data_IF_685673877448
#
_entry.id   IF_685673877448
#
_cell.length_a   1.000
_cell.length_b   1.000
_cell.length_c   1.000
_cell.angle_alpha   90.00
_cell.angle_beta   90.00
_cell.angle_gamma   90.00
#
_symmetry.space_group_name_H-M   'P 1'
#
loop_
_entity.id
_entity.type
_entity.pdbx_description
1 polymer ?
#
# COMPACT_ATOMS: atom_id res chain seq x y z
N UNK A 1 24.75 -2.97 10.82
CA UNK A 1 24.01 -1.34 10.88
C UNK A 1 23.23 -1.18 10.40
N UNK A 2 21.72 -0.92 10.67
CA UNK A 2 20.30 -1.03 10.09
C UNK A 2 20.51 0.20 9.65
N UNK A 3 20.58 0.66 8.15
CA UNK A 3 20.09 1.71 7.27
C UNK A 3 18.41 1.79 7.07
N UNK A 4 18.17 3.25 7.08
CA UNK A 4 16.90 3.72 6.83
C UNK A 4 16.42 4.87 6.17
N UNK A 5 15.60 5.31 5.26
CA UNK A 5 15.02 6.17 4.21
C UNK A 5 14.86 7.42 5.49
N UNK A 6 15.41 8.98 5.20
CA UNK A 6 15.18 9.58 6.00
C UNK A 6 15.01 10.77 5.06
N UNK A 7 13.87 11.60 5.00
CA UNK A 7 12.98 12.76 3.93
C UNK A 7 13.24 13.67 4.74
N UNK A 8 13.32 15.42 3.99
CA UNK A 8 13.37 16.60 4.43
C UNK A 8 12.12 17.21 5.17
N UNK A 9 10.96 16.54 5.04
CA UNK A 9 9.41 16.75 5.53
C UNK A 9 8.36 15.89 4.70
N UNK A 10 7.77 16.13 5.43
CA UNK A 10 5.84 14.85 4.87
C UNK A 10 5.72 15.09 3.56
N UNK A 11 6.22 16.58 2.90
CA UNK A 11 5.59 17.08 1.40
C UNK A 11 6.73 16.21 0.52
N UNK A 12 7.60 15.89 0.72
CA UNK A 12 8.57 14.92 -0.56
C UNK A 12 7.84 14.27 -1.16
N UNK A 13 7.85 14.29 -2.26
CA UNK A 13 6.88 13.71 -3.50
C UNK A 13 7.85 12.26 -3.59
N UNK A 14 6.44 11.23 -3.68
CA UNK A 14 6.87 9.97 -4.08
C UNK A 14 7.38 9.35 -5.39
N UNK A 15 8.60 8.75 -5.73
CA UNK A 15 8.52 8.05 -6.61
C UNK A 15 7.95 7.05 -6.94
N UNK A 16 7.30 5.95 -8.00
CA UNK A 16 7.21 6.77 -9.04
C UNK A 16 6.37 7.42 -9.75
N UNK A 17 5.44 7.93 -9.08
CA UNK A 17 4.52 8.71 -9.21
C UNK A 17 4.58 10.60 -9.54
N UNK A 18 5.97 10.32 -8.78
CA UNK A 18 6.36 12.20 -9.31
C UNK A 18 7.74 11.81 -9.59
N UNK A 19 8.31 11.93 -10.68
CA UNK A 19 9.63 11.41 -11.45
C UNK A 19 10.64 12.89 -10.86
N UNK A 20 10.45 13.87 -10.64
CA UNK A 20 10.25 15.06 -9.88
C UNK A 20 10.71 14.84 -8.36
N UNK A 21 9.88 14.56 -7.75
CA UNK A 21 9.98 14.12 -6.25
C UNK A 21 11.55 14.44 -5.65
N UNK A 22 11.54 14.88 -4.65
CA UNK A 22 13.27 15.34 -3.83
C UNK A 22 13.91 14.09 -3.32
N UNK A 23 15.66 14.31 -3.38
CA UNK A 23 15.77 13.18 -2.84
C UNK A 23 15.13 12.74 -1.30
N UNK A 24 15.64 11.40 -1.00
CA UNK A 24 15.40 11.25 0.33
C UNK A 24 16.88 10.30 0.55
N UNK A 25 17.39 10.55 1.82
CA UNK A 25 18.62 10.33 2.41
C UNK A 25 18.67 8.63 2.67
N UNK A 26 19.47 8.25 3.05
CA UNK A 26 19.69 6.85 3.30
C UNK A 26 20.92 7.02 5.00
N UNK A 27 20.29 6.87 5.75
CA UNK A 27 21.67 7.25 7.41
C UNK A 27 21.12 5.84 8.04
N UNK A 28 22.25 5.54 8.36
CA UNK A 28 22.23 4.64 10.20
C UNK A 28 21.00 5.27 10.60
N UNK A 29 20.67 3.92 11.45
CA UNK A 29 19.30 4.53 12.14
C UNK A 29 19.59 5.35 13.34
N UNK A 30 20.42 4.83 14.12
CA UNK A 30 20.63 5.48 15.21
C UNK A 30 21.30 6.94 15.29
N UNK A 31 21.88 7.13 13.83
CA UNK A 31 22.43 8.42 13.38
C UNK A 31 21.44 9.43 13.29
N UNK A 32 20.36 8.82 12.37
CA UNK A 32 18.55 9.18 12.02
C UNK A 32 17.74 10.02 13.11
N UNK A 33 17.85 8.82 14.41
CA UNK A 33 17.13 9.14 15.79
C UNK A 33 18.03 10.08 16.61
N UNK A 34 19.39 10.39 16.21
CA UNK A 34 20.13 11.43 17.41
C UNK A 34 20.18 12.57 16.85
N UNK A 35 20.45 12.87 15.51
CA UNK A 35 20.67 13.87 14.84
C UNK A 35 19.71 15.14 14.89
N UNK A 36 20.31 16.31 15.25
CA UNK A 36 19.20 17.72 14.97
C UNK A 36 18.95 17.96 13.53
N UNK A 37 18.21 17.93 13.21
CA UNK A 37 17.46 18.44 11.51
C UNK A 37 17.13 20.07 11.98
N UNK A 38 17.15 21.17 11.02
CA UNK A 38 16.68 22.27 11.09
C UNK A 38 15.42 21.90 10.21
N UNK A 39 14.85 20.91 9.25
CA UNK A 39 13.55 20.95 9.25
C UNK A 39 12.18 19.78 9.63
N UNK A 40 11.32 19.56 9.20
CA UNK A 40 10.31 18.68 9.79
C UNK A 40 10.65 17.49 9.14
N UNK A 41 11.73 16.61 9.52
CA UNK A 41 12.56 15.87 8.63
C UNK A 41 11.26 14.50 9.74
N UNK A 42 11.36 13.66 8.51
CA UNK A 42 10.72 12.04 8.57
C UNK A 42 11.57 10.90 8.04
N UNK A 43 11.43 9.74 8.61
CA UNK A 43 11.83 8.52 8.21
C UNK A 43 10.62 7.84 7.69
N UNK A 44 10.98 6.53 6.83
CA UNK A 44 9.90 5.81 6.78
C UNK A 44 10.56 4.40 7.68
N UNK A 45 9.87 3.51 7.47
CA UNK A 45 10.11 1.87 8.13
C UNK A 45 11.43 1.00 7.23
N UNK A 46 11.70 2.26 5.82
CA UNK A 46 12.35 0.72 4.74
C UNK A 46 13.69 1.96 4.08
N UNK A 47 14.12 1.04 3.65
CA UNK A 47 15.79 1.48 3.21
C UNK A 47 15.45 1.62 1.64
N UNK A 48 15.46 2.55 0.78
CA UNK A 48 15.36 3.32 -0.46
C UNK A 48 16.53 2.98 -1.40
N UNK A 49 16.07 2.39 -2.56
CA UNK A 49 16.80 1.63 -3.27
C UNK A 49 17.95 2.47 -4.09
N UNK A 50 17.11 3.24 -4.97
CA UNK A 50 17.04 4.73 -5.22
C UNK A 50 17.39 5.67 -5.50
N UNK A 51 17.28 5.97 -3.72
CA UNK A 51 17.35 7.56 -2.63
C UNK A 51 16.43 7.91 -2.86
N UNK A 52 15.47 7.75 -3.66
CA UNK A 52 13.77 8.84 -3.39
C UNK A 52 12.69 7.87 -2.19
N UNK A 53 12.19 8.88 -1.82
CA UNK A 53 10.39 8.32 -1.40
C UNK A 53 9.86 7.31 -2.42
N UNK A 54 9.46 6.13 -1.88
CA UNK A 54 8.97 5.50 -2.84
C UNK A 54 7.43 5.43 -2.62
N UNK A 55 6.41 5.05 -3.67
CA UNK A 55 5.38 4.98 -3.49
C UNK A 55 4.85 3.63 -4.06
N UNK A 56 3.54 2.82 -3.88
CA UNK A 56 2.79 1.70 -4.00
C UNK A 56 3.12 1.39 -5.55
N UNK A 57 3.20 2.29 -6.37
CA UNK A 57 3.41 2.42 -8.15
C UNK A 57 4.91 1.96 -7.94
N UNK A 58 5.79 1.85 -7.34
CA UNK A 58 7.42 1.31 -7.24
C UNK A 58 7.09 -0.52 -7.48
N UNK A 59 6.14 -0.83 -6.94
CA UNK A 59 5.86 -2.61 -6.69
C UNK A 59 5.78 -2.40 -8.27
N UNK A 60 4.65 -2.24 -8.81
CA UNK A 60 4.46 -2.34 -10.17
C UNK A 60 5.85 -1.94 -11.57
N UNK A 61 6.80 -1.24 -11.13
CA UNK A 61 7.72 -0.83 -11.68
C UNK A 61 9.19 -2.09 -11.42
N UNK A 62 8.71 -3.41 -10.51
CA UNK A 62 9.61 -4.28 -10.28
C UNK A 62 10.68 -3.65 -8.77
N UNK A 63 10.21 -2.75 -8.40
CA UNK A 63 11.26 -2.53 -7.17
C UNK A 63 10.97 -3.04 -5.99
N UNK A 64 11.73 -3.76 -5.47
CA UNK A 64 11.92 -4.62 -3.88
C UNK A 64 12.14 -3.35 -3.04
N UNK A 65 11.20 -3.36 -2.03
CA UNK A 65 11.17 -2.51 -0.81
C UNK A 65 11.79 -3.11 0.65
N UNK A 66 13.19 -3.27 0.67
CA UNK A 66 13.57 -3.55 2.04
C UNK A 66 13.32 -2.85 3.86
N UNK A 67 12.16 -3.32 4.35
CA UNK A 67 11.81 -3.01 5.36
C UNK A 67 12.67 -3.45 6.52
N UNK A 68 13.53 -2.16 7.22
CA UNK A 68 14.62 -2.51 7.77
C UNK A 68 13.91 -2.13 9.28
N UNK A 69 13.01 -1.90 9.96
CA UNK A 69 12.86 -1.44 11.00
C UNK A 69 10.74 -1.51 11.03
N UNK A 70 10.84 -1.91 12.16
CA UNK A 70 9.56 -1.41 12.76
C UNK A 70 9.43 -0.11 13.91
N UNK A 71 7.80 0.20 13.59
CA UNK A 71 7.49 1.57 14.36
C UNK A 71 6.36 1.50 14.27
N UNK A 72 5.85 2.13 15.79
CA UNK A 72 4.85 1.91 15.93
C UNK A 72 5.01 3.44 16.58
N UNK A 73 3.66 4.02 16.44
CA UNK A 73 2.63 5.67 16.69
C UNK A 73 1.89 5.36 17.76
N UNK A 74 2.02 6.11 19.44
CA UNK A 74 1.53 5.74 20.06
C UNK A 74 1.22 6.62 20.58
N UNK A 75 -0.49 7.01 20.27
CA UNK A 75 -1.01 8.39 20.71
C UNK A 75 -1.56 8.08 22.03
N UNK A 76 -1.85 9.84 22.57
CA UNK A 76 -2.15 10.02 23.90
C UNK A 76 -3.84 9.62 23.48
N UNK A 77 -4.57 10.07 24.77
CA UNK A 77 -5.83 10.11 24.44
C UNK A 77 -6.71 11.43 23.73
N UNK A 78 -7.22 11.66 22.93
CA UNK A 78 -7.57 12.68 22.14
C UNK A 78 -6.35 13.42 21.37
N UNK A 79 -5.06 13.17 20.69
CA UNK A 79 -3.73 13.33 20.43
C UNK A 79 -2.74 13.90 21.59
N UNK A 80 -3.44 14.15 23.44
CA UNK A 80 -3.11 14.77 24.24
C UNK A 80 -2.25 13.73 25.12
N UNK A 81 -0.79 13.74 25.11
CA UNK A 81 0.13 13.52 25.89
C UNK A 81 0.39 13.48 27.40
N UNK A 82 -0.78 13.22 28.14
CA UNK A 82 -1.12 13.89 29.51
C UNK A 82 0.56 13.70 30.18
N UNK A 83 1.30 14.24 31.38
CA UNK A 83 1.85 13.33 32.28
C UNK A 83 2.15 12.16 32.97
N UNK A 84 1.03 11.67 32.92
CA UNK A 84 0.51 10.83 33.25
C UNK A 84 0.37 9.83 32.57
N UNK A 85 -0.15 10.08 31.34
CA UNK A 85 0.00 9.01 30.00
C UNK A 85 1.45 8.61 29.70
N UNK A 86 1.99 9.43 29.81
CA UNK A 86 3.47 9.66 29.52
C UNK A 86 3.78 8.42 30.39
N UNK A 87 4.25 8.88 32.07
CA UNK A 87 4.23 7.53 32.98
C UNK A 87 4.07 6.48 32.74
N UNK A 88 2.69 5.92 32.47
CA UNK A 88 1.57 4.93 32.43
C UNK A 88 2.69 4.27 31.00
N UNK A 89 2.62 4.95 30.07
CA UNK A 89 3.50 4.32 28.76
C UNK A 89 4.64 3.77 28.85
N UNK A 90 5.36 5.14 29.35
CA UNK A 90 6.92 3.96 29.67
C UNK A 90 7.03 3.18 30.62
N UNK A 91 6.26 2.76 31.92
CA UNK A 91 6.36 1.71 32.64
C UNK A 91 5.56 0.29 31.73
N UNK A 92 5.08 0.39 30.93
CA UNK A 92 4.31 -0.52 29.85
C UNK A 92 5.72 -1.01 28.50
N UNK A 93 6.14 0.11 28.28
CA UNK A 93 7.58 0.16 27.43
C UNK A 93 8.43 -0.92 28.39
N UNK A 94 8.78 -0.64 29.34
CA UNK A 94 10.05 -1.32 30.10
C UNK A 94 9.19 -2.75 30.50
N UNK A 95 7.90 -2.70 30.65
CA UNK A 95 7.82 -4.28 30.85
C UNK A 95 8.04 -4.95 29.58
N UNK A 96 7.92 -4.18 28.16
CA UNK A 96 8.32 -4.56 27.07
C UNK A 96 9.78 -4.94 26.84
N UNK A 97 10.46 -4.18 27.44
CA UNK A 97 11.64 -4.14 26.70
C UNK A 97 12.08 -5.61 27.44
N UNK A 98 11.94 -6.08 28.80
CA UNK A 98 11.79 -7.38 29.44
C UNK A 98 11.58 -8.38 28.59
N UNK A 99 10.86 -8.60 27.64
CA UNK A 99 10.62 -9.75 27.11
C UNK A 99 11.23 -9.48 25.29
N UNK A 100 11.19 -8.19 24.63
CA UNK A 100 11.66 -8.03 23.82
C UNK A 100 13.08 -6.75 24.29
N UNK A 101 14.34 -7.08 23.91
CA UNK A 101 15.21 -6.27 24.56
C UNK A 101 15.65 -5.04 23.69
N UNK A 102 16.07 -3.71 24.11
CA UNK A 102 16.54 -2.78 23.18
C UNK A 102 15.16 -2.05 22.70
N UNK A 103 14.14 -1.97 23.57
CA UNK A 103 13.46 -0.88 22.34
C UNK A 103 14.13 0.46 22.41
N UNK A 104 14.21 1.44 21.43
CA UNK A 104 13.88 2.68 21.26
C UNK A 104 13.24 3.35 21.56
N UNK A 105 12.61 4.36 22.59
CA UNK A 105 11.68 4.89 22.69
C UNK A 105 11.77 6.67 22.67
N UNK A 106 10.53 7.46 22.33
CA UNK A 106 11.24 8.45 21.79
C UNK A 106 9.49 9.47 21.99
N UNK A 107 9.69 10.20 22.74
CA UNK A 107 8.57 10.93 22.92
C UNK A 107 8.18 12.44 21.91
N UNK A 108 6.99 12.38 21.84
CA UNK A 108 6.23 13.74 20.45
C UNK A 108 5.37 14.22 21.53
N UNK A 109 4.97 15.46 20.42
CA UNK A 109 4.00 16.47 21.43
C UNK A 109 2.35 16.21 21.85
N UNK A 110 2.23 15.29 21.07
CA UNK A 110 1.15 13.88 21.41
C UNK A 110 0.36 12.81 21.77
N UNK A 111 2.22 12.06 21.82
CA UNK A 111 2.36 10.92 21.95
C UNK A 111 3.69 10.54 22.92
N UNK A 112 3.87 9.17 21.74
CA UNK A 112 5.12 8.46 22.06
C UNK A 112 5.12 7.97 20.49
N UNK A 113 6.53 6.65 19.98
CA UNK A 113 7.03 6.50 18.84
C UNK A 113 7.94 5.20 19.96
N UNK A 114 7.55 3.88 19.17
CA UNK A 114 8.64 3.22 19.65
C UNK A 114 9.23 2.29 18.51
N UNK A 115 10.49 1.92 18.20
CA UNK A 115 11.09 1.34 17.51
C UNK A 115 12.08 0.36 17.80
N UNK A 116 11.85 -0.56 17.07
CA UNK A 116 12.56 -1.92 16.80
C UNK A 116 13.32 -1.89 15.45
N UNK A 117 14.43 -2.64 15.19
CA UNK A 117 14.59 -3.38 14.04
C UNK A 117 14.18 -4.65 13.53
N UNK A 118 14.04 -4.92 12.36
CA UNK A 118 13.52 -6.15 11.62
C UNK A 118 14.97 -6.68 12.01
N UNK A 119 15.23 -8.40 12.71
CA UNK A 119 16.45 -8.95 12.47
C UNK A 119 16.72 -10.01 11.15
N UNK A 120 15.43 -10.01 10.55
CA UNK A 120 15.88 -10.27 9.06
C UNK A 120 14.55 -8.83 8.28
N UNK A 121 15.60 -8.40 7.34
CA UNK A 121 14.44 -7.36 6.72
C UNK A 121 13.40 -8.04 5.97
N UNK A 122 12.49 -7.48 6.40
CA UNK A 122 10.86 -8.20 5.25
C UNK A 122 10.70 -7.29 3.80
N UNK A 123 10.99 -8.22 2.96
CA UNK A 123 11.19 -8.13 1.21
C UNK A 123 9.90 -7.79 1.05
N UNK A 124 9.33 -6.49 0.28
CA UNK A 124 7.92 -6.19 -0.39
C UNK A 124 8.49 -6.00 -2.14
N UNK A 125 8.00 -7.07 -2.49
CA UNK A 125 8.08 -7.16 -4.02
C UNK A 125 6.90 -7.21 -4.64
N UNK A 126 5.63 -7.16 -4.37
CA UNK A 126 4.64 -7.49 -4.77
C UNK A 126 3.18 -6.60 -3.93
N UNK A 127 1.99 -6.42 -4.61
CA UNK A 127 0.76 -5.93 -3.66
C UNK A 127 0.42 -6.94 -2.76
N UNK A 128 1.07 -8.50 -2.78
CA UNK A 128 0.33 -9.20 -1.93
C UNK A 128 1.40 -9.16 -1.06
N UNK A 129 2.72 -9.00 -1.32
CA UNK A 129 3.42 -8.66 0.25
C UNK A 129 3.25 -8.04 1.08
N UNK A 130 2.65 -6.47 0.09
CA UNK A 130 2.45 -5.72 1.04
C UNK A 130 1.50 -5.50 1.22
N UNK A 131 0.38 -6.23 1.50
CA UNK A 131 -1.06 -7.36 2.14
C UNK A 131 -0.43 -7.98 3.38
N UNK A 132 0.45 -9.01 3.03
CA UNK A 132 1.07 -9.62 4.17
C UNK A 132 1.98 -8.63 4.99
N UNK A 133 2.64 -7.99 4.45
CA UNK A 133 2.91 -6.35 5.93
C UNK A 133 2.03 -5.78 6.47
N UNK A 134 1.06 -5.74 6.09
CA UNK A 134 -0.01 -5.04 6.61
C UNK A 134 -0.24 -5.73 7.92
N UNK A 135 -0.84 -6.96 7.53
CA UNK A 135 -1.37 -8.30 8.21
C UNK A 135 -0.41 -8.50 9.42
N UNK A 136 1.26 -8.60 9.63
CA UNK A 136 1.88 -8.83 10.23
C UNK A 136 1.76 -7.44 11.08
N UNK A 137 1.96 -6.27 10.63
CA UNK A 137 2.05 -5.25 11.46
C UNK A 137 0.56 -4.72 12.23
N UNK A 138 -0.61 -5.00 11.92
CA UNK A 138 -1.82 -5.29 12.63
C UNK A 138 -1.88 -6.82 13.72
N UNK A 139 -1.52 -7.83 13.26
CA UNK A 139 -1.14 -8.39 14.53
C UNK A 139 -0.35 -8.15 15.34
N UNK A 140 1.31 -7.43 15.62
CA UNK A 140 2.10 -7.22 16.20
C UNK A 140 1.26 -5.70 17.05
N UNK A 141 0.53 -4.81 16.43
CA UNK A 141 -0.33 -3.61 17.16
C UNK A 141 -1.27 -4.48 18.47
N UNK A 142 -2.16 -5.69 17.84
CA UNK A 142 -2.82 -6.72 18.75
C UNK A 142 -1.93 -7.06 19.88
N UNK A 143 -0.98 -7.26 19.50
CA UNK A 143 0.08 -8.70 20.12
C UNK A 143 0.53 -7.36 21.32
N UNK A 144 0.73 -5.88 21.56
CA UNK A 144 1.21 -5.24 21.57
C UNK A 144 0.38 -4.77 23.20
N UNK A 145 -1.08 -4.55 22.27
CA UNK A 145 -2.23 -4.14 23.27
C UNK A 145 -2.60 -4.78 24.05
N UNK A 146 -2.95 -6.05 23.39
CA UNK A 146 -3.27 -7.47 24.49
C UNK A 146 -1.82 -7.29 25.87
N UNK A 147 -1.22 -7.63 25.51
CA UNK A 147 0.06 -7.77 26.42
C UNK A 147 0.77 -7.02 27.42
N UNK A 148 0.73 -5.68 26.77
CA UNK A 148 1.83 -4.70 27.59
C UNK A 148 0.19 -3.39 27.58
N UNK A 149 -0.79 -3.29 27.52
CA UNK A 149 -1.46 -2.30 27.23
C UNK A 149 -1.02 -1.44 25.75
N UNK A 150 -0.37 -1.15 24.89
CA UNK A 150 0.07 -0.56 24.25
C UNK A 150 -0.15 -0.29 23.20
N UNK A 151 -0.94 0.35 23.17
CA UNK A 151 -2.00 0.76 21.81
C UNK A 151 -1.53 1.68 20.80
N UNK A 152 -1.29 1.47 19.64
CA UNK A 152 -0.50 1.92 18.32
C UNK A 152 -1.49 2.34 17.35
N UNK A 153 -1.11 3.03 16.69
CA UNK A 153 -2.44 3.40 15.60
C UNK A 153 -2.29 2.32 14.62
N UNK A 154 -3.16 1.63 13.88
CA UNK A 154 -3.35 0.83 13.48
C UNK A 154 -2.54 0.93 11.53
N UNK A 155 -2.65 2.23 11.70
CA UNK A 155 -2.10 3.23 10.36
C UNK A 155 -0.95 3.05 9.93
N UNK A 156 -0.31 2.45 11.55
CA UNK A 156 1.26 1.95 10.64
C UNK A 156 1.88 0.64 10.40
N UNK A 157 0.66 -0.09 9.88
CA UNK A 157 0.63 -1.00 8.61
C UNK A 157 0.71 -0.60 7.36
N UNK A 158 0.74 0.72 7.35
CA UNK A 158 1.15 1.07 5.90
C UNK A 158 2.36 1.21 5.60
N UNK A 159 3.49 0.55 4.29
CA UNK A 159 4.70 0.81 4.57
C UNK A 159 5.30 1.92 4.18
N UNK A 160 4.12 2.90 3.45
CA UNK A 160 4.64 3.87 2.99
C UNK A 160 4.87 5.46 3.94
N UNK A 161 4.13 5.01 5.38
CA UNK A 161 3.84 5.68 6.10
C UNK A 161 5.17 6.11 6.65
N UNK A 162 5.17 7.79 6.96
CA UNK A 162 6.46 8.96 7.62
C UNK A 162 6.01 8.73 8.93
N UNK A 163 7.22 8.83 9.57
CA UNK A 163 7.78 8.93 10.88
C UNK A 163 8.21 10.65 11.30
N UNK A 164 7.51 11.41 11.97
CA UNK A 164 8.79 12.60 12.03
C UNK A 164 9.87 11.95 13.29
N UNK A 165 11.10 12.38 12.87
CA UNK A 165 12.26 12.39 14.04
C UNK A 165 12.66 13.31 14.98
N UNK A 166 13.02 12.36 16.13
CA UNK A 166 12.71 12.81 17.28
C UNK A 166 12.90 14.90 17.41
N UNK A 167 14.43 14.62 16.43
CA UNK A 167 14.93 15.97 16.57
C UNK A 167 14.91 16.75 15.39
N UNK A 168 13.72 16.74 14.79
CA UNK A 168 13.18 17.76 13.57
C UNK A 168 12.65 18.64 14.25
N UNK A 169 13.17 20.10 13.51
CA UNK A 169 12.02 21.32 13.49
C UNK A 169 11.04 21.50 12.66
N UNK A 170 10.18 21.16 13.66
CA UNK A 170 8.52 21.70 13.01
C UNK A 170 8.06 23.20 12.53
N UNK A 171 8.35 24.16 13.00
CA UNK A 171 8.11 25.52 12.91
C UNK A 171 9.51 25.96 11.67
N UNK A 172 9.04 26.43 10.71
CA UNK A 172 10.17 27.19 10.25
C UNK A 172 11.00 28.28 11.32
N UNK A 173 11.85 28.05 10.78
CA UNK A 173 13.18 28.93 11.54
C UNK A 173 12.86 28.91 13.26
N UNK A 174 12.50 27.78 13.74
CA UNK A 174 12.31 26.76 15.49
C UNK A 174 14.14 25.96 15.35
N UNK A 175 13.81 25.88 16.68
CA UNK A 175 14.75 24.84 16.94
C UNK A 175 14.13 23.71 17.15
N UNK A 176 15.04 22.60 16.59
CA UNK A 176 15.05 21.30 16.78
C UNK A 176 14.66 20.93 17.95
N UNK A 177 13.03 19.75 17.76
CA UNK A 177 12.64 19.05 18.95
C UNK A 177 13.70 18.28 19.87
N UNK A 178 13.51 18.32 21.01
CA UNK A 178 14.30 17.58 21.99
C UNK A 178 13.63 17.36 23.42
N UNK A 179 12.63 16.20 22.68
CA UNK A 179 11.76 15.76 23.64
C UNK A 179 12.63 14.07 24.75
N UNK A 180 11.78 13.60 25.41
CA UNK A 180 12.47 12.40 26.17
C UNK A 180 12.69 11.65 25.30
N UNK A 181 13.75 10.84 25.17
CA UNK A 181 14.35 9.20 24.44
C UNK A 181 13.98 7.99 25.55
N UNK A 182 14.48 6.89 25.17
CA UNK A 182 14.63 6.27 25.67
C UNK A 182 15.46 4.72 25.42
N UNK A 183 16.47 4.53 26.10
CA UNK A 183 17.05 2.76 25.01
C UNK A 183 18.24 3.80 24.43
N UNK A 184 19.28 2.57 23.80
CA UNK A 184 20.09 3.07 23.11
C UNK A 184 20.15 3.24 21.67
N UNK A 185 20.01 4.29 21.27
CA UNK A 185 19.92 4.03 19.78
C UNK A 185 20.50 3.67 18.63
N UNK A 186 22.02 3.08 19.31
CA UNK A 186 22.71 2.58 18.56
C UNK A 186 23.31 1.06 18.69
N UNK A 187 22.07 0.08 19.83
CA UNK A 187 21.65 -1.15 19.94
C UNK A 187 20.58 -1.67 20.06
N UNK A 188 19.81 -0.74 18.58
CA UNK A 188 18.38 -1.31 18.90
C UNK A 188 17.98 -2.67 18.79
N UNK A 189 17.14 -3.20 19.32
CA UNK A 189 16.71 -4.62 19.50
C UNK A 189 15.87 -4.82 18.09
N UNK A 190 16.00 -6.41 17.99
CA UNK A 190 14.70 -7.15 16.91
C UNK A 190 13.74 -7.00 17.21
N UNK A 191 12.70 -7.05 16.96
CA UNK A 191 11.20 -7.34 17.31
C UNK A 191 11.00 -8.81 16.99
N UNK A 192 10.92 -10.17 17.65
CA UNK A 192 9.91 -11.01 17.18
C UNK A 192 9.17 -11.03 17.95
N UNK A 193 8.02 -11.25 17.39
CA UNK A 193 6.44 -11.58 18.10
C UNK A 193 6.32 -13.15 17.92
N UNK A 194 6.11 -13.94 19.22
CA UNK A 194 5.40 -14.84 19.25
C UNK A 194 3.81 -15.05 19.23
N UNK A 195 3.71 -14.68 18.12
CA UNK A 195 1.88 -14.31 18.00
C UNK A 195 1.17 -15.38 18.96
N UNK A 196 0.37 -15.23 19.31
CA UNK A 196 -0.66 -16.40 19.48
C UNK A 196 -1.68 -16.12 18.70
N UNK A 197 -2.93 -16.79 18.40
CA UNK A 197 -4.03 -17.28 17.65
C UNK A 197 -5.19 -16.06 18.59
N UNK A 198 -5.06 -15.79 19.78
CA UNK A 198 -5.81 -14.67 19.80
C UNK A 198 -5.07 -13.87 19.69
N UNK A 199 -4.30 -13.03 19.50
CA UNK A 199 -3.42 -11.65 18.80
C UNK A 199 -3.78 -11.81 17.23
N UNK A 200 -3.81 -13.07 16.70
CA UNK A 200 -4.68 -12.79 15.21
C UNK A 200 -5.61 -13.21 15.09
N UNK A 201 -6.57 -13.23 16.05
CA UNK A 201 -8.12 -13.00 16.21
C UNK A 201 -8.37 -11.88 16.07
N UNK A 202 -7.59 -10.96 17.40
CA UNK A 202 -8.13 -9.87 18.06
C UNK A 202 -7.28 -8.61 16.33
N UNK A 203 -6.53 -9.10 15.88
CA UNK A 203 -6.12 -8.55 14.48
C UNK A 203 -7.10 -8.33 13.29
N UNK A 204 -7.52 -9.76 13.17
CA UNK A 204 -8.78 -10.08 11.94
C UNK A 204 -9.85 -9.04 12.61
N UNK A 205 -10.09 -8.73 13.75
CA UNK A 205 -11.64 -8.59 14.07
C UNK A 205 -11.47 -6.65 14.14
N UNK A 206 -10.27 -6.21 14.59
CA UNK A 206 -9.83 -4.97 14.31
C UNK A 206 -9.02 -4.38 13.08
N UNK A 207 -8.42 -5.17 11.87
CA UNK A 207 -7.97 -4.65 10.86
C UNK A 207 -8.44 -4.62 9.76
N UNK A 208 -8.44 -3.37 8.44
CA UNK A 208 -9.10 -4.10 7.36
C UNK A 208 -7.69 -4.40 6.71
N UNK A 209 -6.68 -4.75 7.05
CA UNK A 209 -5.75 -5.29 6.77
C UNK A 209 -6.35 -7.14 6.31
N UNK A 210 -6.90 -7.83 7.52
CA UNK A 210 -7.14 -9.38 7.33
C UNK A 210 -9.06 -9.34 6.35
N UNK A 211 -9.27 -8.07 5.98
CA UNK A 211 -10.51 -8.06 5.25
C UNK A 211 -10.20 -8.58 3.70
N UNK A 212 -11.53 -9.39 3.21
CA UNK A 212 -11.18 -9.77 1.99
C UNK A 212 -11.21 -8.74 1.06
N UNK A 213 -10.91 -8.09 -0.25
CA UNK A 213 -11.14 -7.26 -1.23
C UNK A 213 -12.69 -7.43 -1.12
N UNK A 214 -13.18 -5.78 -0.41
CA UNK A 214 -15.17 -6.39 -0.66
C UNK A 214 -14.56 -6.28 -2.34
N UNK A 215 -15.14 -7.52 -3.01
CA UNK A 215 -15.24 -7.35 -4.42
C UNK A 215 -16.96 -6.64 -4.51
N UNK A 216 -17.02 -5.43 -4.81
CA UNK A 216 -18.29 -4.53 -5.04
C UNK A 216 -18.81 -5.28 -6.40
N UNK A 217 -19.89 -6.18 -5.36
CA UNK A 217 -21.19 -6.73 -5.62
C UNK A 217 -21.57 -5.26 -6.44
N UNK A 218 -21.47 -4.61 -7.76
CA UNK A 218 -22.08 -4.00 -8.11
C UNK A 218 -23.23 -4.76 -8.52
N UNK A 219 -24.38 -4.73 -7.91
CA UNK A 219 -25.87 -4.69 -8.84
C UNK A 219 -25.41 -4.37 -9.81
N UNK A 220 -25.53 -4.66 -11.01
CA UNK A 220 -25.64 -4.16 -12.17
C UNK A 220 -27.13 -3.35 -12.55
N UNK A 221 -26.65 -1.93 -12.45
CA UNK A 221 -27.65 -1.13 -13.29
C UNK A 221 -27.56 -0.88 -14.33
N UNK A 222 -26.53 -1.61 -15.09
CA UNK A 222 -26.02 -1.42 -16.29
C UNK A 222 -27.35 -1.89 -17.40
N UNK A 223 -27.65 -1.72 -18.50
CA UNK A 223 -28.44 -1.69 -19.35
C UNK A 223 -28.01 -3.13 -20.18
N UNK A 224 -27.41 -3.91 -19.57
CA UNK A 224 -27.36 -5.05 -20.43
C UNK A 224 -26.75 -6.28 -18.69
N UNK A 225 -26.68 -7.29 -19.55
CA UNK A 225 -26.57 -8.80 -18.69
C UNK A 225 -25.23 -8.20 -17.69
N UNK A 226 -24.77 -7.01 -17.30
CA UNK A 226 -23.81 -7.26 -16.42
C UNK A 226 -22.17 -7.70 -16.82
N UNK A 227 -22.38 -7.96 -18.12
CA UNK A 227 -21.08 -8.70 -18.73
C UNK A 227 -20.62 -7.28 -20.02
N UNK A 228 -21.85 -6.74 -20.50
CA UNK A 228 -21.39 -5.94 -22.15
C UNK A 228 -21.11 -6.96 -22.94
N UNK A 229 -21.05 -5.95 -24.52
CA UNK A 229 -20.75 -6.66 -25.61
C UNK A 229 -19.11 -6.96 -25.68
N UNK A 230 -18.29 -6.19 -25.44
CA UNK A 230 -16.89 -6.60 -25.44
C UNK A 230 -17.07 -7.82 -24.84
N UNK A 231 -17.57 -8.11 -23.59
CA UNK A 231 -17.13 -9.36 -22.65
C UNK A 231 -17.37 -10.91 -24.01
N UNK A 232 -18.32 -10.66 -24.39
CA UNK A 232 -19.27 -11.86 -25.38
C UNK A 232 -18.33 -11.78 -26.81
N UNK A 233 -18.51 -10.24 -26.88
CA UNK A 233 -17.43 -10.36 -28.18
C UNK A 233 -16.09 -11.41 -28.35
N UNK A 234 -15.21 -11.28 -26.99
CA UNK A 234 -13.88 -11.99 -27.19
C UNK A 234 -14.42 -13.34 -26.39
N UNK A 235 -15.33 -13.70 -25.98
CA UNK A 235 -15.63 -15.18 -25.74
C UNK A 235 -16.26 -15.97 -26.57
N UNK A 236 -16.54 -15.10 -28.01
CA UNK A 236 -16.80 -16.17 -29.03
C UNK A 236 -15.60 -16.22 -29.80
N UNK A 237 -14.45 -15.80 -29.78
CA UNK A 237 -13.36 -16.14 -30.43
C UNK A 237 -12.18 -16.55 -29.02
N UNK A 238 -12.77 -17.01 -27.63
CA UNK A 238 -12.23 -17.89 -26.96
C UNK A 238 -10.73 -16.67 -26.13
N UNK A 239 -11.06 -15.72 -26.45
CA UNK A 239 -9.75 -14.51 -26.09
C UNK A 239 -10.23 -13.78 -24.18
N UNK A 240 -10.98 -14.61 -23.48
CA UNK A 240 -11.36 -14.42 -22.02
C UNK A 240 -10.37 -15.51 -21.44
N UNK A 241 -9.65 -14.88 -21.14
CA UNK A 241 -8.19 -16.20 -20.47
C UNK A 241 -8.51 -16.38 -18.69
N UNK A 242 -8.69 -15.24 -18.06
CA UNK A 242 -8.65 -15.59 -16.71
C UNK A 242 -9.40 -14.10 -16.20
N UNK A 243 -10.05 -14.75 -14.71
CA UNK A 243 -11.10 -13.73 -13.96
C UNK A 243 -10.20 -13.58 -12.73
N UNK A 244 -9.87 -12.35 -12.88
CA UNK A 244 -9.00 -11.68 -11.83
C UNK A 244 -9.68 -11.29 -10.28
N UNK A 245 -10.81 -11.02 -11.00
CA UNK A 245 -11.97 -10.26 -9.30
C UNK A 245 -12.96 -9.61 -9.91
N UNK A 246 -14.23 -9.70 -9.84
CA UNK A 246 -15.32 -9.21 -10.21
C UNK A 246 -15.57 -8.16 -10.99
N UNK A 247 -15.56 -8.02 -12.40
CA UNK A 247 -16.08 -6.94 -13.28
C UNK A 247 -14.27 -6.59 -13.94
N UNK A 248 -13.83 -7.56 -13.92
CA UNK A 248 -12.19 -7.35 -14.37
C UNK A 248 -11.61 -8.93 -14.92
N UNK A 249 -11.41 -8.84 -16.10
CA UNK A 249 -11.04 -9.89 -16.72
C UNK A 249 -9.67 -9.84 -17.81
N UNK A 250 -8.37 -10.83 -17.59
CA UNK A 250 -7.34 -10.30 -18.74
C UNK A 250 -7.98 -11.26 -19.78
N UNK A 251 -7.75 -10.64 -20.70
CA UNK A 251 -7.95 -10.98 -22.29
C UNK A 251 -7.06 -10.66 -23.16
N UNK A 252 -7.18 -11.57 -24.34
CA UNK A 252 -6.41 -12.21 -25.71
C UNK A 252 -6.76 -9.98 -26.14
N UNK A 253 -5.84 -9.05 -26.53
CA UNK A 253 -5.48 -8.25 -27.40
C UNK A 253 -5.61 -8.94 -28.80
N UNK A 254 -7.27 -8.41 -29.59
CA UNK A 254 -7.43 -8.59 -30.96
C UNK A 254 -6.27 -8.08 -31.96
N UNK A 255 -5.19 -7.19 -31.56
CA UNK A 255 -4.12 -6.18 -32.41
C UNK A 255 -2.57 -7.07 -31.70
N UNK A 256 -2.90 -8.36 -30.90
CA UNK A 256 -1.29 -9.04 -30.17
C UNK A 256 -0.17 -8.69 -30.99
N UNK A 257 -0.40 -9.23 -32.48
CA UNK A 257 0.48 -9.12 -33.43
C UNK A 257 1.31 -8.03 -34.01
N UNK A 258 0.91 -6.91 -33.17
CA UNK A 258 1.42 -5.49 -33.31
C UNK A 258 1.74 -4.81 -32.41
N UNK A 259 2.11 -6.25 -31.29
CA UNK A 259 2.27 -6.19 -30.08
C UNK A 259 4.32 -6.01 -29.96
N UNK A 260 5.23 -4.78 -29.27
CA UNK A 260 6.47 -5.46 -29.44
C UNK A 260 7.28 -5.95 -27.90
N UNK A 261 6.57 -5.31 -27.39
CA UNK A 261 6.48 -5.93 -25.45
C UNK A 261 5.28 -6.58 -24.66
N UNK A 262 5.07 -7.52 -24.12
CA UNK A 262 4.23 -8.04 -23.20
C UNK A 262 4.13 -9.50 -23.88
N UNK A 263 3.14 -10.17 -23.08
CA UNK A 263 2.78 -11.87 -23.80
C UNK A 263 1.64 -12.02 -23.50
N UNK A 264 0.79 -12.96 -24.30
CA UNK A 264 -1.02 -13.03 -23.96
C UNK A 264 -1.36 -13.52 -22.90
N UNK A 265 -1.49 -13.00 -21.30
CA UNK A 265 -2.28 -14.04 -20.28
C UNK A 265 -1.55 -12.85 -19.07
N UNK A 266 -0.21 -11.83 -19.57
CA UNK A 266 0.45 -12.05 -18.43
C UNK A 266 -0.10 -10.69 -17.65
N UNK A 267 -1.52 -9.96 -17.98
CA UNK A 267 -2.22 -8.91 -17.17
C UNK A 267 -1.51 -7.92 -17.92
N UNK A 268 -1.06 -7.74 -19.04
CA UNK A 268 -1.10 -6.40 -19.83
C UNK A 268 -2.38 -6.05 -20.75
N UNK A 269 -3.48 -6.52 -20.45
CA UNK A 269 -4.51 -6.21 -21.85
C UNK A 269 -5.59 -6.78 -20.50
N UNK A 270 -6.44 -5.62 -19.68
CA UNK A 270 -7.59 -6.47 -19.08
C UNK A 270 -8.98 -5.56 -19.66
N UNK A 271 -10.09 -6.64 -19.54
CA UNK A 271 -11.59 -6.32 -20.19
C UNK A 271 -12.05 -5.67 -18.33
N UNK A 272 -12.30 -4.52 -17.88
CA UNK A 272 -13.29 -3.69 -17.44
C UNK A 272 -15.02 -4.08 -17.58
N UNK A 273 -15.71 -4.69 -17.02
CA UNK A 273 -17.21 -5.05 -17.73
C UNK A 273 -17.91 -3.62 -16.92
N UNK A 274 -19.51 -3.31 -17.85
CA UNK A 274 -19.90 -2.34 -17.58
C UNK A 274 -19.73 -2.07 -16.06
N UNK A 275 -19.49 -0.89 -15.59
CA UNK A 275 -19.86 -0.23 -14.25
C UNK A 275 -20.62 0.51 -13.96
N UNK A 276 -21.32 1.44 -14.87
CA UNK A 276 -22.07 2.28 -15.26
C UNK A 276 -23.39 2.89 -15.64
N UNK A 277 -24.42 3.04 -15.14
CA UNK A 277 -26.03 3.19 -15.40
C UNK A 277 -25.66 3.74 -17.34
N UNK A 278 -26.36 2.64 -17.98
CA UNK A 278 -26.45 2.59 -19.20
C UNK A 278 -25.26 2.83 -20.44
N UNK A 279 -24.40 2.25 -19.43
CA UNK A 279 -22.98 1.49 -20.31
C UNK A 279 -23.64 -0.07 -20.40
N UNK A 280 -23.55 -0.33 -21.46
CA UNK A 280 -23.41 -1.63 -22.68
C UNK A 280 -22.51 -2.02 -22.98
N UNK A 281 -21.21 -1.82 -22.84
CA UNK A 281 -20.09 -2.16 -23.86
C UNK A 281 -18.83 -2.46 -22.63
N UNK A 282 -18.88 -1.94 -21.62
CA UNK A 282 -17.17 -2.45 -20.81
C UNK A 282 -16.32 -1.42 -21.61
N UNK A 283 -15.71 -1.47 -21.05
CA UNK A 283 -14.03 -0.94 -20.99
C UNK A 283 -12.52 -1.75 -21.75
N UNK A 284 -11.87 -1.85 -22.55
CA UNK A 284 -10.45 -2.43 -22.19
C UNK A 284 -9.22 -1.54 -22.09
N UNK A 285 -8.47 -1.76 -20.79
CA UNK A 285 -6.87 -1.18 -20.95
C UNK A 285 -5.92 -2.14 -21.49
N UNK A 286 -5.43 -1.77 -22.28
CA UNK A 286 -4.00 -2.32 -22.96
C UNK A 286 -2.95 -1.56 -23.09
N UNK A 287 -1.97 -2.04 -22.17
CA UNK A 287 -0.72 -1.47 -21.53
C UNK A 287 0.18 -1.50 -22.48
N UNK A 288 0.21 -1.81 -23.73
CA UNK A 288 0.79 -1.93 -24.99
C UNK A 288 1.15 -0.49 -25.51
N UNK A 289 2.40 -0.04 -26.17
CA UNK A 289 2.01 1.00 -26.61
C UNK A 289 1.39 1.53 -27.60
N UNK A 290 1.37 0.53 -29.05
CA UNK A 290 0.90 0.97 -30.06
C UNK A 290 -0.64 0.94 -29.59
N UNK A 291 -1.23 -0.17 -28.82
CA UNK A 291 -2.86 0.18 -28.48
C UNK A 291 -3.55 1.57 -27.49
N UNK A 292 -2.15 2.54 -27.11
CA UNK A 292 -2.42 3.60 -26.04
C UNK A 292 -3.85 4.16 -26.86
N UNK A 293 -4.36 4.49 -27.83
CA UNK A 293 -5.17 4.91 -28.50
C UNK A 293 -6.63 4.45 -28.90
N UNK A 294 -6.75 3.47 -28.11
CA UNK A 294 -7.59 2.07 -28.24
C UNK A 294 -8.70 2.79 -27.08
N UNK A 295 -9.81 3.37 -28.62
CA UNK A 295 -10.85 3.82 -27.79
C UNK A 295 -11.85 2.25 -28.01
N UNK A 296 -12.81 2.39 -27.24
CA UNK A 296 -14.10 1.11 -27.01
C UNK A 296 -14.39 0.97 -28.73
N UNK A 297 -14.56 2.34 -29.16
CA UNK A 297 -15.32 2.13 -30.66
C UNK A 297 -14.20 1.48 -31.45
N UNK A 298 -13.00 1.28 -31.17
CA UNK A 298 -11.85 0.76 -32.13
C UNK A 298 -11.23 -0.55 -31.66
N UNK A 299 -12.01 -1.04 -30.46
CA UNK A 299 -11.84 -2.23 -30.21
C UNK A 299 -13.18 -2.80 -30.76
N UNK A 300 -14.20 -2.29 -31.16
CA UNK A 300 -15.48 -2.89 -31.04
C UNK A 300 -15.19 -2.82 -32.73
N UNK A 301 -14.51 -2.16 -33.32
CA UNK A 301 -14.15 -2.47 -34.98
C UNK A 301 -13.76 -3.61 -35.30
N UNK A 302 -12.44 -4.27 -34.35
CA UNK A 302 -11.87 -5.37 -34.45
C UNK A 302 -12.45 -6.75 -34.48
N UNK A 303 -14.07 -6.61 -34.44
CA UNK A 303 -14.83 -7.74 -34.88
C UNK A 303 -15.75 -7.04 -35.66
N UNK A 304 -16.47 -8.26 -36.88
CA UNK A 304 -16.76 -8.31 -37.39
C UNK A 304 -18.48 -8.15 -37.27
N UNK A 305 -19.46 -7.78 -38.23
CA UNK A 305 -20.62 -7.39 -37.59
C UNK A 305 -21.59 -8.64 -37.05
N UNK A 306 -21.08 -9.56 -37.82
CA UNK A 306 -22.08 -10.95 -37.63
C UNK A 306 -21.41 -11.33 -35.78
N UNK A 307 -20.20 -11.13 -35.59
CA UNK A 307 -19.74 -11.31 -34.12
C UNK A 307 -20.16 -10.41 -33.14
N UNK A 308 -20.22 -8.96 -33.72
CA UNK A 308 -21.22 -7.61 -32.69
C UNK A 308 -22.75 -8.10 -32.78
N UNK A 309 -23.25 -8.38 -33.58
CA UNK A 309 -24.46 -8.79 -33.73
C UNK A 309 -25.24 -9.87 -32.76
N UNK A 310 -24.46 -11.06 -32.22
CA UNK A 310 -24.28 -11.89 -31.76
C UNK A 310 -23.78 -11.20 -30.24
N UNK A 311 -22.82 -10.44 -29.63
CA UNK A 311 -22.30 -10.74 -28.59
C UNK A 311 -23.57 -9.63 -28.09
N UNK A 312 -24.11 -8.44 -28.75
CA UNK A 312 -25.45 -8.03 -28.40
C UNK A 312 -26.98 -8.18 -27.83
N UNK A 313 -26.86 -9.02 -28.85
CA UNK A 313 -27.71 -10.33 -28.17
C UNK A 313 -27.53 -11.10 -27.11
N UNK A 314 -26.52 -11.47 -26.89
CA UNK A 314 -25.95 -12.22 -25.55
C UNK A 314 -25.85 -11.18 -24.43
N UNK A 315 -25.56 -9.82 -24.46
CA UNK A 315 -25.80 -8.66 -23.48
C UNK A 315 -26.76 -8.61 -23.38
N UNK A 316 -28.05 -8.58 -23.80
CA UNK A 316 -29.35 -8.09 -23.79
C UNK A 316 -29.18 -6.87 -24.50
N UNK A 317 -28.50 -6.69 -25.23
CA UNK A 317 -28.44 -4.70 -25.43
C UNK A 317 -29.45 -4.48 -26.84
N UNK A 318 -30.58 -3.96 -26.63
CA UNK A 318 -31.28 -3.57 -27.93
C UNK A 318 -30.61 -3.67 -29.26
N UNK A 319 -30.98 -4.61 -30.50
CA UNK A 319 -30.28 -3.43 -31.65
C UNK A 319 -30.51 -2.01 -32.00
N UNK A 320 -30.42 -0.89 -31.35
CA UNK A 320 -30.38 0.23 -32.13
C UNK A 320 -30.12 0.05 -33.62
N UNK A 321 -31.02 -0.16 -34.33
CA UNK A 321 -30.42 0.66 -36.10
C UNK A 321 -30.09 1.89 -35.76
N UNK A 322 -29.29 2.29 -37.15
CA UNK A 322 -29.58 3.50 -36.92
C UNK A 322 -30.61 4.77 -36.91
N UNK A 323 -31.13 5.82 -36.43
CA UNK A 323 -31.38 7.01 -37.30
C UNK A 323 -30.84 7.22 -37.59
#
# INVERSE_FOLDING_TARGET
MTEITVLRDRYVRGWPAHDDGERAYVLELGTALERPYSTDAHLTAYRTPNGRRLTRDALDRGVAVEMTAVLFDLDGPDHQATPEWRRETRERVQALATEHPSPYYYETRGGARLVYIQAEPTVIRTHDDARAWRQQIAVAVAYLERRFGLVADPGCSDWQRLYRLPCATREPGGLPENLPTWGDSQAIGALEIRATHDDVDTARRASKAFREPRVRNIESTSACDGFGVLYWALRLRNDVIDDRSSGVYVVRCPREREHTTGSTGDGSTLLYLPDRPGDEIGHVHCLHGHCADMTPKRWLAEFSATELATARERAGVANRRAA
#
